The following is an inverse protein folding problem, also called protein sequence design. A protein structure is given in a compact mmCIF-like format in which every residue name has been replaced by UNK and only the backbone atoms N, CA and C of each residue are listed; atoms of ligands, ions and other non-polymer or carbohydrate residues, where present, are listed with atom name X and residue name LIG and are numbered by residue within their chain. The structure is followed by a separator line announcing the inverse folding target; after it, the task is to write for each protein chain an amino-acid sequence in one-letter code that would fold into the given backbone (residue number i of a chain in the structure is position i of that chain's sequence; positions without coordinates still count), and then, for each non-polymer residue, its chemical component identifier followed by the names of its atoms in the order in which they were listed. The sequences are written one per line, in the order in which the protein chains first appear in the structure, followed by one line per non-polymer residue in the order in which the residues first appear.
data_IF_196150733641
#
_entry.id   IF_196150733641
#
_cell.length_a   1.000
_cell.length_b   1.000
_cell.length_c   1.000
_cell.angle_alpha   90.00
_cell.angle_beta   90.00
_cell.angle_gamma   90.00
#
_symmetry.space_group_name_H-M   'P 1'
#
loop_
_entity.id
_entity.type
_entity.pdbx_description
1 polymer ?
#
# COMPACT_ATOMS: atom_id res chain seq x y z
N UNK A 1 20.29 -59.55 -10.08
CA UNK A 1 21.39 -59.78 -9.43
C UNK A 1 22.37 -59.82 -11.02
N UNK A 2 23.46 -59.24 -11.03
CA UNK A 2 24.79 -58.68 -10.10
C UNK A 2 24.76 -56.85 -10.53
N UNK A 3 24.15 -55.91 -10.19
CA UNK A 3 24.65 -55.10 -9.10
C UNK A 3 25.52 -53.89 -9.76
N UNK A 4 24.97 -52.71 -10.01
CA UNK A 4 25.96 -51.04 -10.60
C UNK A 4 27.06 -51.09 -10.04
N UNK A 5 27.60 -50.28 -10.95
CA UNK A 5 28.33 -48.94 -10.41
C UNK A 5 28.86 -47.67 -11.56
N UNK A 6 28.06 -46.49 -11.98
CA UNK A 6 28.50 -45.73 -12.03
C UNK A 6 30.15 -45.24 -12.59
N UNK A 7 30.64 -44.71 -13.89
CA UNK A 7 29.90 -43.04 -14.17
C UNK A 7 30.94 -42.28 -14.67
N UNK A 8 30.50 -41.30 -15.76
CA UNK A 8 31.53 -39.94 -15.78
C UNK A 8 32.25 -40.01 -17.42
N UNK A 9 31.93 -39.41 -17.86
CA UNK A 9 33.08 -38.35 -19.03
C UNK A 9 33.41 -38.79 -20.31
N UNK A 10 33.19 -38.36 -21.39
CA UNK A 10 33.31 -36.80 -21.91
C UNK A 10 33.17 -36.84 -23.05
N UNK A 11 33.16 -35.96 -24.05
CA UNK A 11 33.22 -35.18 -25.25
C UNK A 11 32.70 -35.87 -26.19
N UNK A 12 31.90 -34.81 -27.37
CA UNK A 12 31.40 -34.81 -28.74
C UNK A 12 32.52 -33.63 -29.53
N UNK A 13 32.71 -34.08 -30.99
CA UNK A 13 33.36 -33.01 -31.73
C UNK A 13 32.86 -33.07 -33.15
N UNK A 14 31.82 -32.35 -33.32
CA UNK A 14 32.27 -31.13 -34.47
C UNK A 14 33.05 -31.87 -35.71
N UNK A 15 32.20 -31.51 -36.78
CA UNK A 15 32.56 -31.16 -37.71
C UNK A 15 31.05 -30.71 -38.71
N UNK A 16 30.57 -29.19 -38.67
CA UNK A 16 30.89 -28.20 -40.06
C UNK A 16 29.99 -28.72 -41.43
N UNK A 17 28.96 -28.27 -41.57
CA UNK A 17 28.17 -28.11 -42.48
C UNK A 17 27.75 -26.26 -43.20
N UNK A 18 28.91 -25.74 -44.00
CA UNK A 18 29.08 -24.15 -44.39
C UNK A 18 27.44 -23.63 -44.74
N UNK A 19 26.66 -22.86 -44.80
CA UNK A 19 25.64 -21.95 -44.93
C UNK A 19 26.15 -20.41 -45.46
N UNK A 20 26.23 -20.27 -46.29
CA UNK A 20 26.03 -19.26 -46.46
C UNK A 20 24.94 -18.71 -46.54
N UNK A 21 25.04 -17.85 -45.29
CA UNK A 21 23.53 -16.66 -45.22
C UNK A 21 24.29 -15.35 -45.24
N UNK A 22 23.74 -14.98 -46.96
CA UNK A 22 23.80 -13.71 -46.92
C UNK A 22 23.55 -12.85 -45.58
N UNK A 23 24.70 -12.50 -45.67
CA UNK A 23 25.34 -11.29 -44.53
C UNK A 23 24.09 -9.93 -44.71
N UNK A 24 23.13 -9.82 -43.98
CA UNK A 24 22.16 -9.05 -43.86
C UNK A 24 22.17 -8.48 -42.59
N UNK A 25 22.99 -9.23 -41.74
CA UNK A 25 23.71 -8.99 -40.30
C UNK A 25 25.09 -8.23 -40.30
N UNK A 26 25.28 -7.12 -41.45
CA UNK A 26 26.15 -5.84 -41.22
C UNK A 26 25.57 -5.21 -40.58
N UNK A 27 26.21 -4.65 -39.48
CA UNK A 27 26.73 -3.69 -38.46
C UNK A 27 25.39 -2.67 -38.30
N UNK A 28 24.14 -3.37 -36.91
CA UNK A 28 23.90 -2.08 -36.49
C UNK A 28 24.62 -1.85 -35.43
N UNK A 29 25.41 -0.87 -35.94
CA UNK A 29 26.82 -0.34 -34.80
C UNK A 29 25.72 0.30 -33.49
N UNK A 30 26.26 0.03 -32.40
CA UNK A 30 25.39 0.98 -31.29
C UNK A 30 25.21 2.45 -31.83
N UNK A 31 24.14 2.97 -31.94
CA UNK A 31 23.90 4.18 -33.02
C UNK A 31 24.12 5.58 -31.94
N UNK A 32 25.53 6.12 -32.20
CA UNK A 32 25.40 7.18 -31.83
C UNK A 32 24.95 8.27 -31.70
N UNK A 33 24.57 9.07 -31.08
CA UNK A 33 23.72 10.16 -31.12
C UNK A 33 23.87 11.20 -31.65
N UNK A 34 25.10 11.42 -32.82
CA UNK A 34 25.40 12.10 -33.96
C UNK A 34 24.61 11.58 -35.04
N UNK A 35 24.33 10.11 -34.98
CA UNK A 35 23.50 9.16 -36.19
C UNK A 35 22.36 9.71 -35.47
N UNK A 36 21.32 10.42 -34.95
CA UNK A 36 20.09 11.35 -35.06
C UNK A 36 19.85 11.89 -36.05
N UNK A 37 18.89 12.06 -36.40
CA UNK A 37 18.10 13.06 -37.11
C UNK A 37 17.09 13.75 -36.45
N UNK A 38 16.29 13.19 -35.99
CA UNK A 38 15.14 13.13 -35.31
C UNK A 38 14.91 12.64 -34.10
N UNK A 39 13.67 12.99 -33.86
CA UNK A 39 12.75 12.05 -32.59
C UNK A 39 11.40 12.49 -32.94
N UNK A 40 10.34 11.51 -32.28
CA UNK A 40 9.15 11.94 -32.27
C UNK A 40 8.46 10.64 -30.75
N UNK A 41 7.54 11.32 -30.52
CA UNK A 41 7.38 10.61 -29.15
C UNK A 41 5.38 10.61 -29.77
N UNK A 42 4.76 9.40 -29.21
CA UNK A 42 3.87 9.03 -28.97
C UNK A 42 3.52 8.66 -27.85
N UNK A 43 2.62 9.16 -27.12
CA UNK A 43 1.88 8.72 -26.46
C UNK A 43 0.75 7.41 -26.36
N UNK A 44 0.63 6.58 -25.32
CA UNK A 44 -0.33 5.67 -25.43
C UNK A 44 -1.93 6.00 -25.08
N UNK A 45 -1.93 7.01 -24.67
CA UNK A 45 -2.62 7.91 -24.02
C UNK A 45 -2.71 9.21 -23.71
N UNK A 46 -3.77 10.28 -24.37
CA UNK A 46 -2.80 11.72 -24.60
C UNK A 46 -4.45 12.05 -23.47
N UNK A 47 -5.32 11.45 -23.28
CA UNK A 47 -6.30 12.38 -21.84
C UNK A 47 -5.85 11.51 -20.79
N UNK A 48 -5.81 12.07 -19.25
CA UNK A 48 -5.42 11.63 -18.28
C UNK A 48 -6.88 12.63 -17.17
N UNK A 49 -6.92 11.50 -15.97
CA UNK A 49 -7.61 11.86 -14.86
C UNK A 49 -7.24 11.64 -13.97
N UNK A 50 -7.98 11.96 -12.70
CA UNK A 50 -7.64 11.51 -10.84
C UNK A 50 -6.94 10.14 -11.30
N UNK A 51 -7.27 9.44 -12.14
CA UNK A 51 -6.47 7.83 -11.67
C UNK A 51 -5.21 7.35 -12.28
N UNK A 52 -4.37 8.87 -12.97
CA UNK A 52 -3.66 8.70 -13.17
C UNK A 52 -2.30 9.79 -12.26
N UNK A 53 -3.11 10.16 -11.03
CA UNK A 53 -2.01 11.02 -10.65
C UNK A 53 -1.38 9.73 -9.35
N UNK A 54 0.20 10.68 -9.58
CA UNK A 54 1.03 9.63 -8.33
C UNK A 54 1.09 10.89 -7.50
N UNK A 55 1.35 10.01 -6.12
CA UNK A 55 1.60 10.76 -4.75
C UNK A 55 2.99 10.73 -4.28
N UNK A 56 4.42 11.14 -4.71
CA UNK A 56 5.43 10.99 -3.99
C UNK A 56 5.53 11.53 -2.65
N UNK A 57 5.81 10.51 -1.56
CA UNK A 57 6.12 10.83 0.27
C UNK A 57 7.72 11.48 -0.22
N UNK A 58 8.58 11.97 0.32
CA UNK A 58 9.80 12.46 1.02
C UNK A 58 9.82 12.98 2.46
N UNK A 59 10.56 12.48 3.37
CA UNK A 59 10.91 13.29 4.20
C UNK A 59 11.91 14.50 4.47
N UNK A 60 11.53 15.58 5.10
CA UNK A 60 12.04 16.77 5.02
C UNK A 60 12.58 16.74 6.29
N UNK A 61 13.99 16.70 6.79
CA UNK A 61 15.10 16.64 7.83
C UNK A 61 14.37 17.83 8.40
N UNK A 62 14.34 18.86 7.79
CA UNK A 62 14.37 20.44 8.35
C UNK A 62 12.91 20.72 9.35
N UNK A 63 12.03 20.21 8.79
CA UNK A 63 10.45 20.12 9.17
C UNK A 63 10.35 18.96 9.90
N UNK A 64 11.20 17.83 9.76
CA UNK A 64 10.91 16.86 10.45
C UNK A 64 9.53 16.04 10.30
N UNK A 65 9.15 16.44 8.97
CA UNK A 65 7.81 15.67 8.35
C UNK A 65 7.52 15.38 7.21
N UNK A 66 6.74 14.47 6.29
CA UNK A 66 7.14 14.01 5.36
C UNK A 66 6.14 15.29 4.51
N UNK A 67 6.58 15.58 3.04
CA UNK A 67 5.98 17.11 1.91
C UNK A 67 5.80 15.60 1.25
N UNK A 68 4.30 15.81 0.44
CA UNK A 68 3.65 15.00 -0.23
C UNK A 68 3.87 15.90 -1.83
N UNK A 69 4.07 15.16 -2.99
CA UNK A 69 4.00 15.79 -4.17
C UNK A 69 3.17 15.19 -5.05
N UNK A 70 2.02 15.43 -5.67
CA UNK A 70 0.97 15.13 -6.52
C UNK A 70 1.34 15.27 -8.01
N UNK A 71 1.51 14.28 -9.06
CA UNK A 71 1.49 15.00 -10.40
C UNK A 71 1.01 13.94 -11.01
N UNK A 72 0.14 14.03 -12.68
CA UNK A 72 -0.10 13.61 -13.19
C UNK A 72 1.53 12.28 -13.87
N UNK A 73 1.60 10.75 -13.79
CA UNK A 73 2.05 10.00 -14.16
C UNK A 73 2.09 9.11 -15.75
N UNK A 74 3.18 10.59 -16.17
CA UNK A 74 3.23 10.57 -17.80
C UNK A 74 5.25 10.11 -17.87
N UNK A 75 5.66 9.47 -16.64
CA UNK A 75 7.11 9.44 -16.66
C UNK A 75 7.32 7.86 -17.11
N UNK A 76 6.35 7.02 -16.96
CA UNK A 76 6.40 5.48 -17.30
C UNK A 76 6.86 5.58 -19.02
N UNK A 77 7.87 5.05 -19.18
CA UNK A 77 8.07 4.49 -20.58
C UNK A 77 7.14 3.89 -21.37
N UNK A 78 6.33 2.95 -20.22
CA UNK A 78 5.61 1.66 -20.99
C UNK A 78 4.55 2.68 -21.71
N UNK A 79 4.48 3.97 -21.26
CA UNK A 79 2.88 5.12 -21.90
C UNK A 79 3.45 5.38 -22.76
N UNK A 80 4.57 5.38 -23.07
CA UNK A 80 5.04 6.12 -24.27
C UNK A 80 5.77 5.19 -25.68
N UNK A 81 5.86 5.72 -27.08
CA UNK A 81 6.77 5.30 -28.16
C UNK A 81 7.33 5.90 -28.35
N UNK A 82 8.87 6.26 -28.70
CA UNK A 82 9.77 6.80 -28.99
C UNK A 82 10.29 6.65 -30.46
N UNK A 83 10.04 7.02 -31.43
CA UNK A 83 10.43 6.97 -32.85
C UNK A 83 11.47 8.04 -32.80
N UNK A 84 12.76 7.00 -33.14
CA UNK A 84 14.02 7.67 -33.58
C UNK A 84 14.36 7.44 -34.81
N UNK A 85 14.26 8.59 -35.80
CA UNK A 85 15.03 8.85 -37.34
C UNK A 85 17.12 9.01 -37.03
N UNK A 86 17.07 7.70 -37.68
CA UNK A 86 18.49 7.88 -38.16
C UNK A 86 18.73 8.53 -39.62
N UNK A 87 18.16 9.10 -39.91
CA UNK A 87 18.05 9.81 -41.95
C UNK A 87 18.14 8.31 -42.56
N UNK A 88 18.93 7.19 -42.01
CA UNK A 88 18.76 6.30 -43.44
C UNK A 88 17.28 5.18 -42.96
N UNK A 89 16.88 5.13 -41.64
CA UNK A 89 15.93 4.02 -41.32
C UNK A 89 15.38 4.73 -39.59
N UNK A 90 13.70 4.74 -39.94
CA UNK A 90 13.61 4.62 -37.91
C UNK A 90 13.72 3.59 -37.59
N UNK A 91 13.27 3.52 -36.17
CA UNK A 91 13.18 2.98 -34.92
C UNK A 91 12.30 2.97 -34.22
N UNK A 92 11.30 2.63 -33.59
CA UNK A 92 10.41 2.34 -32.72
C UNK A 92 11.37 2.04 -31.18
N UNK A 93 11.03 2.39 -29.87
CA UNK A 93 11.42 1.96 -29.08
C UNK A 93 10.32 2.17 -27.86
N UNK A 94 10.10 1.37 -27.19
CA UNK A 94 9.20 0.85 -25.94
C UNK A 94 9.58 0.77 -24.58
N UNK A 95 9.11 1.30 -23.31
CA UNK A 95 9.68 0.93 -22.09
C UNK A 95 10.91 0.85 -21.82
N UNK A 96 11.45 -0.71 -21.64
CA UNK A 96 12.51 -1.08 -20.85
C UNK A 96 13.56 -0.74 -22.57
N UNK A 97 13.60 -0.52 -23.85
CA UNK A 97 14.34 -0.57 -25.10
C UNK A 97 14.34 1.31 -24.57
N UNK A 98 13.95 1.87 -24.15
CA UNK A 98 14.12 3.43 -24.52
C UNK A 98 15.22 3.28 -23.09
N UNK A 99 15.32 2.93 -22.24
CA UNK A 99 16.49 2.75 -20.87
C UNK A 99 17.62 2.63 -21.90
N UNK A 100 17.15 1.55 -22.47
CA UNK A 100 18.49 0.49 -23.57
C UNK A 100 19.78 1.49 -24.28
N UNK A 101 18.37 1.97 -24.90
CA UNK A 101 19.03 3.46 -26.09
C UNK A 101 19.81 4.08 -25.39
N UNK A 102 18.84 4.97 -23.93
CA UNK A 102 19.76 6.08 -23.74
C UNK A 102 21.28 5.65 -22.90
N UNK A 103 21.09 4.29 -22.31
CA UNK A 103 22.73 3.77 -21.88
C UNK A 103 23.46 3.34 -22.99
N UNK A 104 23.52 3.32 -23.89
CA UNK A 104 23.90 2.51 -25.58
C UNK A 104 24.75 3.90 -25.68
N UNK A 105 23.37 4.78 -26.04
CA UNK A 105 23.92 5.89 -26.40
C UNK A 105 24.87 7.19 -25.55
N UNK A 106 24.55 6.84 -24.41
CA UNK A 106 24.91 7.67 -23.21
C UNK A 106 24.27 8.97 -23.31
N UNK A 107 23.22 9.23 -23.70
CA UNK A 107 22.63 10.43 -23.30
C UNK A 107 21.28 10.36 -22.76
N UNK A 108 20.67 11.19 -21.89
CA UNK A 108 19.48 10.55 -20.73
C UNK A 108 18.55 11.18 -21.89
N UNK A 109 17.09 10.28 -21.56
CA UNK A 109 15.96 10.78 -22.31
C UNK A 109 15.11 11.95 -21.45
N UNK A 110 15.31 12.89 -21.36
CA UNK A 110 14.53 13.76 -20.87
C UNK A 110 13.35 14.60 -20.34
N UNK A 111 12.19 14.42 -19.82
CA UNK A 111 10.74 14.93 -19.78
C UNK A 111 10.85 15.95 -19.29
N UNK A 112 10.34 16.85 -19.94
CA UNK A 112 9.61 18.37 -19.23
C UNK A 112 8.44 18.64 -19.16
N UNK A 113 7.66 19.05 -18.39
CA UNK A 113 5.96 19.10 -18.28
C UNK A 113 5.64 20.23 -17.38
N UNK A 114 6.60 20.83 -16.92
CA UNK A 114 6.12 21.86 -15.75
C UNK A 114 5.32 21.55 -14.47
N UNK A 115 4.90 20.58 -14.15
CA UNK A 115 4.56 19.52 -12.53
C UNK A 115 5.76 20.04 -11.67
N UNK A 116 6.75 20.03 -11.57
CA UNK A 116 7.60 20.63 -10.85
C UNK A 116 6.92 22.35 -9.97
N UNK A 117 6.84 22.95 -11.11
CA UNK A 117 6.75 24.13 -10.83
C UNK A 117 5.40 24.15 -10.28
N UNK A 118 3.81 23.79 -10.97
CA UNK A 118 2.60 23.72 -10.24
C UNK A 118 1.76 23.08 -10.72
N UNK A 119 1.26 22.34 -10.29
CA UNK A 119 0.22 20.74 -10.62
C UNK A 119 -0.47 21.35 -11.42
N UNK A 120 -1.05 20.53 -12.52
CA UNK A 120 -1.70 20.78 -13.61
C UNK A 120 -3.06 20.36 -13.14
N UNK A 121 -3.82 21.83 -13.68
CA UNK A 121 -5.30 21.57 -13.86
C UNK A 121 -6.32 21.32 -14.82
N UNK A 122 -7.18 21.28 -14.97
CA UNK A 122 -7.66 20.67 -15.96
C UNK A 122 -7.37 21.62 -17.55
N UNK A 123 -8.04 20.82 -18.53
CA UNK A 123 -7.49 21.49 -20.21
C UNK A 123 -6.20 21.12 -20.61
N UNK A 124 -5.68 21.30 -21.13
CA UNK A 124 -4.47 21.39 -22.62
C UNK A 124 -2.56 21.28 -21.53
N UNK A 125 -1.81 20.72 -21.86
CA UNK A 125 -0.57 20.81 -21.24
C UNK A 125 0.25 19.75 -22.63
N UNK A 126 1.27 21.11 -22.84
CA UNK A 126 2.50 20.13 -23.54
C UNK A 126 3.37 19.45 -23.10
N UNK A 127 4.03 18.56 -23.12
CA UNK A 127 5.06 17.69 -22.36
C UNK A 127 6.29 18.13 -23.76
N UNK A 128 7.33 18.34 -23.25
CA UNK A 128 8.51 18.10 -23.90
C UNK A 128 9.71 17.18 -23.74
N UNK A 129 9.86 16.02 -24.50
CA UNK A 129 10.76 15.43 -24.70
C UNK A 129 12.20 15.76 -25.37
N UNK A 130 13.38 15.36 -25.18
CA UNK A 130 14.76 15.68 -25.38
C UNK A 130 15.73 14.24 -25.35
N UNK A 131 16.26 13.99 -26.28
CA UNK A 131 17.00 12.98 -26.44
C UNK A 131 18.71 14.06 -26.93
N UNK A 132 19.46 14.06 -25.91
CA UNK A 132 20.89 14.80 -26.37
C UNK A 132 19.90 16.84 -27.14
N UNK A 133 20.17 17.21 -28.38
CA UNK A 133 19.93 18.03 -28.82
C UNK A 133 18.67 17.80 -29.58
N UNK A 134 18.07 16.83 -29.95
CA UNK A 134 16.30 16.57 -30.54
C UNK A 134 15.38 16.80 -29.65
N UNK A 135 14.46 17.68 -29.69
CA UNK A 135 13.30 17.51 -29.11
C UNK A 135 12.29 17.33 -30.10
N UNK A 136 11.24 16.61 -29.19
CA UNK A 136 9.78 16.45 -29.77
C UNK A 136 9.04 16.82 -27.98
N UNK A 137 7.58 17.19 -28.66
CA UNK A 137 6.28 17.36 -28.08
C UNK A 137 5.12 16.49 -28.51
N UNK A 138 4.69 16.27 -27.17
CA UNK A 138 2.97 15.66 -27.13
C UNK A 138 2.29 16.64 -26.50
N UNK A 139 0.66 16.13 -26.89
CA UNK A 139 -0.14 17.16 -26.11
C UNK A 139 -1.11 16.25 -25.11
N UNK A 140 -1.47 16.67 -23.68
CA UNK A 140 -2.12 16.01 -22.73
C UNK A 140 -3.24 16.67 -22.67
N UNK A 141 -4.40 16.08 -22.42
CA UNK A 141 -6.00 16.49 -22.16
C UNK A 141 -6.01 16.51 -20.24
N UNK A 142 -6.25 17.12 -19.51
CA UNK A 142 -6.67 16.68 -18.09
C UNK A 142 -7.68 17.04 -18.04
N UNK A 143 -8.83 16.09 -17.85
CA UNK A 143 -10.35 15.85 -17.63
C UNK A 143 -10.46 15.84 -16.39
N UNK A 144 -12.06 15.98 -16.05
CA UNK A 144 -12.89 15.48 -14.97
C UNK A 144 -12.67 13.54 -15.20
N UNK A 145 -12.87 13.54 -14.23
CA UNK A 145 -12.95 11.78 -14.00
C UNK A 145 -14.10 10.93 -14.82
N UNK A 146 -13.58 10.17 -15.34
CA UNK A 146 -14.09 9.03 -16.28
C UNK A 146 -15.73 8.30 -15.29
N UNK A 147 -15.63 8.67 -14.41
CA UNK A 147 -16.67 7.25 -13.63
C UNK A 147 -17.18 8.43 -13.68
N UNK A 148 -18.62 7.53 -14.09
CA UNK A 148 -19.60 8.59 -13.81
C UNK A 148 -20.78 7.81 -13.06
N UNK A 149 -20.29 6.59 -12.36
CA UNK A 149 -21.69 5.64 -11.51
C UNK A 149 -20.66 4.87 -10.78
N UNK A 150 -21.01 4.84 -9.22
CA UNK A 150 -20.37 4.00 -8.33
C UNK A 150 -21.49 3.45 -7.56
N UNK A 151 -21.55 1.99 -7.39
CA UNK A 151 -22.09 1.24 -6.73
C UNK A 151 -21.34 -0.14 -5.53
N UNK A 152 -21.72 0.24 -4.53
CA UNK A 152 -21.17 -0.20 -3.28
C UNK A 152 -22.27 -0.84 -2.31
N UNK A 153 -21.63 -2.22 -2.73
CA UNK A 153 -22.49 -3.46 -1.63
C UNK A 153 -21.30 -4.27 -0.83
N UNK A 154 -21.30 -3.81 0.78
CA UNK A 154 -21.28 -4.49 2.08
C UNK A 154 -21.14 -6.24 1.38
N UNK A 155 -20.36 -7.30 1.89
CA UNK A 155 -20.06 -8.38 1.43
C UNK A 155 -20.87 -9.22 2.76
N UNK A 156 -20.83 -8.75 3.96
CA UNK A 156 -21.66 -8.88 5.26
C UNK A 156 -22.34 -7.75 5.69
N UNK A 157 -23.00 -8.02 6.49
CA UNK A 157 -23.24 -6.76 7.88
C UNK A 157 -21.75 -6.34 8.44
N UNK A 158 -22.06 -4.94 8.33
CA UNK A 158 -21.24 -3.99 9.28
C UNK A 158 -21.34 -4.09 10.33
N UNK A 159 -20.72 -4.03 11.40
CA UNK A 159 -20.70 -3.73 12.96
C UNK A 159 -19.30 -3.27 13.50
N UNK A 160 -19.52 -1.88 13.60
CA UNK A 160 -18.13 -1.48 14.55
C UNK A 160 -18.86 -1.02 15.63
N UNK A 161 -17.76 -0.90 16.53
CA UNK A 161 -18.13 -0.94 18.12
C UNK A 161 -17.97 0.44 18.44
N UNK A 162 -19.06 0.88 19.00
CA UNK A 162 -18.71 2.43 19.62
C UNK A 162 -17.99 2.48 19.94
N UNK A 163 -17.37 3.87 19.63
CA UNK A 163 -15.92 4.40 20.01
C UNK A 163 -14.88 3.56 20.37
N UNK A 164 -14.97 2.71 19.63
CA UNK A 164 -13.60 1.20 19.42
C UNK A 164 -13.19 1.42 18.24
N UNK A 165 -13.86 1.27 17.06
CA UNK A 165 -13.39 0.57 16.01
C UNK A 165 -13.25 1.56 14.83
N UNK A 166 -11.95 2.74 15.96
CA UNK A 166 -12.05 4.02 14.76
C UNK A 166 -10.96 4.85 15.65
N UNK A 167 -10.46 5.93 15.34
CA UNK A 167 -9.85 6.92 16.10
C UNK A 167 -10.69 8.41 16.20
N UNK A 168 -10.41 8.64 17.22
CA UNK A 168 -10.28 10.36 17.69
C UNK A 168 -9.48 11.54 16.87
N UNK A 169 -10.31 12.15 15.32
CA UNK A 169 -9.75 12.99 14.90
C UNK A 169 -10.13 14.39 15.02
N UNK A 170 -9.50 15.35 14.99
CA UNK A 170 -9.66 16.69 15.31
C UNK A 170 -9.83 17.41 14.05
N UNK A 171 -11.22 17.83 13.25
CA UNK A 171 -11.85 18.19 12.34
C UNK A 171 -11.98 19.91 12.80
N UNK A 172 -12.18 20.58 12.15
CA UNK A 172 -12.21 22.11 11.55
C UNK A 172 -13.49 22.49 10.55
N UNK A 173 -14.60 23.13 11.09
CA UNK A 173 -15.33 23.49 10.65
C UNK A 173 -15.03 24.60 9.12
N UNK A 174 -16.11 25.11 8.63
CA UNK A 174 -16.26 26.32 8.16
C UNK A 174 -15.75 27.57 8.27
N UNK A 175 -16.37 27.66 9.62
CA UNK A 175 -15.84 28.82 10.64
C UNK A 175 -14.19 28.58 11.09
N UNK A 176 -13.82 27.73 11.01
CA UNK A 176 -12.18 27.68 11.71
C UNK A 176 -12.34 27.08 13.54
N UNK A 177 -13.53 26.94 13.12
CA UNK A 177 -13.67 26.01 14.73
C UNK A 177 -12.91 24.34 14.79
N UNK A 178 -12.47 24.02 15.89
CA UNK A 178 -11.74 22.94 16.55
C UNK A 178 -13.23 22.00 17.38
N UNK A 179 -13.35 20.70 16.76
CA UNK A 179 -13.91 19.77 16.85
C UNK A 179 -12.89 18.90 17.47
N UNK A 180 -13.37 17.71 18.48
CA UNK A 180 -12.78 16.21 18.07
C UNK A 180 -14.18 15.62 17.73
N UNK A 181 -14.07 14.53 16.90
CA UNK A 181 -14.85 13.53 16.54
C UNK A 181 -14.29 12.13 16.65
N UNK A 182 -15.00 11.07 17.12
CA UNK A 182 -14.59 9.41 16.56
C UNK A 182 -14.93 9.14 15.35
N UNK A 183 -14.13 8.83 14.59
CA UNK A 183 -14.20 8.08 12.70
C UNK A 183 -14.10 6.77 12.96
N UNK A 184 -14.77 5.96 12.60
CA UNK A 184 -14.90 4.73 12.41
C UNK A 184 -14.04 4.05 10.77
N UNK A 185 -13.26 2.80 11.28
CA UNK A 185 -12.20 2.51 10.46
C UNK A 185 -13.40 2.03 9.37
N UNK A 186 -13.48 2.12 8.49
CA UNK A 186 -14.53 1.89 7.46
C UNK A 186 -14.18 1.13 6.03
N UNK A 187 -12.72 1.59 6.30
CA UNK A 187 -11.88 0.70 4.83
C UNK A 187 -11.21 -0.30 4.97
N UNK A 188 -11.36 -1.05 6.20
CA UNK A 188 -10.81 -2.07 6.47
C UNK A 188 -11.87 -3.29 6.33
N UNK A 189 -13.08 -2.86 5.25
CA UNK A 189 -14.53 -4.29 5.49
C UNK A 189 -14.28 -4.71 3.92
N UNK A 190 -15.06 -5.74 3.61
CA UNK A 190 -14.65 -6.25 2.17
C UNK A 190 -15.98 -5.55 1.55
N UNK A 191 -16.12 -5.18 0.32
CA UNK A 191 -17.04 -4.16 -0.50
C UNK A 191 -16.80 -5.03 -1.94
N UNK A 192 -17.81 -5.12 -2.81
CA UNK A 192 -17.81 -5.21 -4.15
C UNK A 192 -18.57 -3.64 -4.57
N UNK A 193 -17.55 -3.60 -5.61
CA UNK A 193 -17.83 -2.10 -6.03
C UNK A 193 -17.88 -2.50 -7.64
N UNK A 194 -18.74 -1.49 -7.97
CA UNK A 194 -18.92 -1.47 -9.84
C UNK A 194 -19.18 -0.63 -10.04
N UNK A 195 -18.29 -0.16 -10.75
CA UNK A 195 -17.90 1.47 -11.29
C UNK A 195 -18.62 1.38 -13.25
N UNK A 196 -19.30 2.49 -13.24
CA UNK A 196 -19.78 2.96 -14.76
C UNK A 196 -18.95 3.74 -15.16
N UNK A 197 -18.28 4.19 -16.47
CA UNK A 197 -17.97 5.02 -17.21
C UNK A 197 -18.47 5.98 -18.09
N UNK A 198 -17.83 6.94 -18.62
CA UNK A 198 -18.89 7.35 -19.18
C UNK A 198 -18.79 6.81 -20.77
N UNK A 199 -17.65 6.11 -20.96
CA UNK A 199 -18.26 5.53 -22.38
C UNK A 199 -19.15 4.55 -22.53
N UNK A 200 -20.06 4.34 -21.42
CA UNK A 200 -20.99 3.19 -20.99
C UNK A 200 -20.21 1.80 -20.50
N UNK A 201 -18.98 1.76 -20.51
CA UNK A 201 -18.46 0.29 -19.75
C UNK A 201 -18.65 0.46 -18.59
N UNK A 202 -18.44 -1.08 -18.23
CA UNK A 202 -18.48 -1.09 -16.35
C UNK A 202 -17.30 -2.16 -16.42
N UNK A 203 -16.72 -1.99 -14.95
CA UNK A 203 -16.16 -2.92 -13.95
C UNK A 203 -16.80 -3.15 -12.77
N UNK A 204 -16.74 -4.48 -12.83
CA UNK A 204 -16.76 -4.75 -10.84
C UNK A 204 -15.99 -5.41 -10.83
N UNK A 205 -15.57 -5.32 -9.32
CA UNK A 205 -13.88 -5.85 -8.61
C UNK A 205 -14.29 -5.32 -6.79
N UNK A 206 -13.87 -6.07 -5.83
CA UNK A 206 -13.71 -5.66 -4.56
C UNK A 206 -12.72 -4.44 -4.53
N UNK A 207 -13.11 -3.71 -3.25
CA UNK A 207 -13.03 -2.54 -3.37
C UNK A 207 -11.22 -2.54 -3.13
N UNK A 208 -11.10 -3.99 -2.30
CA UNK A 208 -8.81 -3.56 -2.42
C UNK A 208 -8.77 -3.94 -3.39
N UNK A 209 -8.76 -4.32 -4.67
CA UNK A 209 -8.68 -4.29 -5.96
C UNK A 209 -8.60 -3.66 -6.84
N UNK A 210 -9.92 -2.37 -6.30
CA UNK A 210 -10.14 -1.06 -7.10
C UNK A 210 -8.69 -0.30 -8.05
N UNK A 211 -7.44 -0.44 -7.01
CA UNK A 211 -6.89 1.16 -7.43
C UNK A 211 -6.22 0.04 -8.33
N UNK A 212 -5.89 -1.39 -8.29
CA UNK A 212 -4.68 -2.18 -9.04
C UNK A 212 -5.69 -2.28 -10.91
N UNK A 213 -6.65 -2.29 -10.60
CA UNK A 213 -7.70 -2.71 -11.87
C UNK A 213 -7.80 -1.76 -12.66
N UNK A 214 -8.24 -0.16 -12.20
CA UNK A 214 -8.67 0.60 -12.57
C UNK A 214 -8.59 2.14 -12.77
N UNK A 215 -6.84 2.22 -11.97
CA UNK A 215 -6.07 3.62 -11.09
C UNK A 215 -7.09 4.65 -9.99
N UNK A 216 -7.95 4.41 -9.96
CA UNK A 216 -9.08 4.94 -8.75
C UNK A 216 -8.86 4.14 -7.49
N UNK A 217 -8.99 5.32 -6.32
CA UNK A 217 -8.91 4.84 -4.80
C UNK A 217 -10.61 5.05 -4.46
N UNK A 218 -10.56 3.87 -3.73
CA UNK A 218 -11.65 3.80 -2.98
C UNK A 218 -11.96 4.60 -1.75
N UNK A 219 -12.29 6.18 -1.34
CA UNK A 219 -11.98 6.64 -0.22
C UNK A 219 -13.49 6.44 0.61
N UNK A 220 -13.76 5.77 1.66
CA UNK A 220 -14.47 5.54 2.78
C UNK A 220 -14.75 6.35 3.69
N UNK A 221 -16.13 6.77 4.06
CA UNK A 221 -16.10 8.37 4.98
C UNK A 221 -17.41 8.15 5.62
N UNK A 222 -17.80 8.33 6.83
CA UNK A 222 -18.75 8.51 7.21
C UNK A 222 -19.43 9.86 7.54
N UNK A 223 -19.11 11.00 6.25
CA UNK A 223 -19.22 12.23 6.48
C UNK A 223 -19.18 13.07 7.94
N UNK A 224 -18.96 14.37 8.28
CA UNK A 224 -18.92 14.97 9.52
C UNK A 224 -19.91 14.69 10.62
N UNK A 225 -20.36 14.02 11.03
CA UNK A 225 -21.46 13.59 11.45
C UNK A 225 -20.89 12.85 12.71
N UNK A 226 -21.49 13.22 13.92
CA UNK A 226 -21.55 12.29 15.23
C UNK A 226 -22.82 11.32 15.23
N UNK A 227 -22.27 9.78 15.59
CA UNK A 227 -22.74 8.35 15.01
C UNK A 227 -22.99 7.97 16.80
N UNK A 228 -24.36 7.60 16.62
CA UNK A 228 -24.89 6.84 17.83
C UNK A 228 -25.01 5.58 17.35
N UNK A 229 -25.04 4.78 18.33
CA UNK A 229 -25.20 3.12 18.20
C UNK A 229 -26.88 2.72 17.29
N UNK A 230 -26.69 1.79 16.54
CA UNK A 230 -27.74 2.01 15.71
C UNK A 230 -27.48 1.65 14.01
N UNK A 231 -28.42 1.58 13.29
CA UNK A 231 -28.01 2.12 11.76
C UNK A 231 -27.49 3.61 11.40
N UNK A 232 -26.18 3.30 10.51
CA UNK A 232 -25.48 4.62 10.38
C UNK A 232 -25.57 4.24 8.52
N UNK A 233 -25.37 5.21 8.16
CA UNK A 233 -24.83 5.49 6.60
C UNK A 233 -23.45 5.81 6.56
N UNK A 234 -22.83 5.41 6.08
CA UNK A 234 -21.72 5.22 5.21
C UNK A 234 -21.56 5.42 3.92
N UNK A 235 -20.17 6.45 3.70
CA UNK A 235 -19.99 6.55 2.13
C UNK A 235 -18.79 6.48 1.29
N UNK A 236 -18.91 5.80 0.01
CA UNK A 236 -17.98 5.26 -0.75
C UNK A 236 -17.55 6.33 -1.98
N UNK A 237 -16.48 7.27 -2.11
CA UNK A 237 -16.07 8.19 -3.23
C UNK A 237 -15.26 7.17 -4.45
N UNK A 238 -15.20 7.39 -5.61
CA UNK A 238 -14.36 6.84 -6.31
C UNK A 238 -14.15 7.97 -7.38
N UNK A 239 -12.85 8.37 -7.90
CA UNK A 239 -13.07 9.58 -9.03
C UNK A 239 -13.67 10.66 -9.14
N UNK A 240 -14.19 10.70 -7.46
CA UNK A 240 -15.30 12.51 -6.77
C UNK A 240 -16.83 11.78 -7.76
N UNK A 241 -16.94 10.53 -7.79
CA UNK A 241 -18.74 10.05 -7.53
C UNK A 241 -19.16 8.76 -6.28
N UNK A 242 -19.70 9.64 -5.53
CA UNK A 242 -19.88 9.04 -4.44
C UNK A 242 -21.27 7.97 -3.93
N UNK A 243 -21.22 6.90 -3.65
CA UNK A 243 -22.43 5.88 -3.25
C UNK A 243 -22.30 5.69 -1.86
N UNK A 244 -23.65 5.64 -1.30
CA UNK A 244 -24.14 5.31 0.26
C UNK A 244 -23.91 3.80 0.60
N UNK A 245 -23.76 3.54 1.46
CA UNK A 245 -24.14 1.62 2.01
C UNK A 245 -24.53 1.84 3.63
N UNK A 246 -24.84 0.70 4.06
CA UNK A 246 -25.56 1.11 5.45
C UNK A 246 -24.09 0.23 6.48
N UNK A 247 -24.13 0.50 7.67
CA UNK A 247 -23.31 0.00 8.26
C UNK A 247 -24.11 0.07 9.78
N UNK A 248 -23.73 -0.75 11.03
CA UNK A 248 -24.32 -0.55 12.14
C UNK A 248 -23.09 -0.20 13.01
N UNK A 249 -23.57 0.70 14.09
CA UNK A 249 -22.82 1.46 15.44
C UNK A 249 -23.16 0.17 16.23
N UNK A 250 -22.63 -0.72 17.09
CA UNK A 250 -23.38 -1.18 18.35
C UNK A 250 -22.53 -1.24 19.87
N UNK A 251 -23.10 -0.83 20.59
CA UNK A 251 -22.51 -0.97 22.15
C UNK A 251 -21.37 -2.01 22.01
N UNK A 252 -20.10 -2.09 23.19
CA UNK A 252 -19.52 -2.93 23.18
C UNK A 252 -20.26 -4.43 23.71
N UNK A 253 -20.17 -5.60 23.13
CA UNK A 253 -20.72 -6.49 23.65
C UNK A 253 -19.79 -7.45 24.86
N UNK A 254 -19.02 -7.19 25.55
CA UNK A 254 -17.86 -7.30 26.26
C UNK A 254 -18.25 -6.39 27.61
N UNK A 255 -18.59 -7.13 28.45
CA UNK A 255 -19.02 -6.70 29.81
C UNK A 255 -17.72 -6.77 30.34
N UNK A 256 -17.04 -7.65 30.43
CA UNK A 256 -15.91 -7.77 31.21
C UNK A 256 -14.92 -8.91 30.62
N UNK A 257 -13.86 -8.39 31.02
CA UNK A 257 -12.76 -9.30 30.86
C UNK A 257 -11.46 -9.75 31.94
N UNK A 258 -11.42 -11.21 32.26
CA UNK A 258 -10.71 -11.51 33.23
C UNK A 258 -9.56 -12.21 32.85
N UNK A 259 -7.97 -12.02 32.99
CA UNK A 259 -7.02 -12.51 32.51
C UNK A 259 -6.59 -13.57 33.59
N UNK A 260 -6.10 -14.57 33.11
CA UNK A 260 -5.13 -15.91 34.23
C UNK A 260 -4.46 -16.58 33.40
N UNK A 261 -3.40 -16.99 34.34
CA UNK A 261 -2.16 -17.83 33.57
C UNK A 261 -2.85 -19.35 33.52
N UNK A 262 -2.82 -19.88 32.92
CA UNK A 262 -3.01 -21.42 32.34
C UNK A 262 -2.13 -22.48 33.23
N UNK A 263 -2.34 -23.33 33.19
CA UNK A 263 -1.45 -24.81 33.23
C UNK A 263 0.05 -24.51 34.41
N UNK A 264 -0.77 -23.59 35.59
CA UNK A 264 0.37 -23.61 36.59
C UNK A 264 1.61 -22.35 36.25
N UNK A 265 1.28 -21.72 35.15
CA UNK A 265 2.34 -20.51 34.68
C UNK A 265 2.10 -19.22 35.07
N UNK A 266 1.10 -19.09 36.62
CA UNK A 266 1.15 -17.70 37.68
C UNK A 266 2.09 -18.04 38.75
N UNK A 267 3.17 -18.69 38.61
CA UNK A 267 4.35 -18.92 39.51
C UNK A 267 5.50 -18.70 38.53
N UNK A 268 6.28 -17.71 38.99
CA UNK A 268 7.82 -17.83 38.71
C UNK A 268 8.89 -18.19 39.45
N UNK A 269 9.60 -18.29 39.29
CA UNK A 269 11.43 -18.82 39.90
C UNK A 269 12.27 -18.25 39.71
N UNK A 270 13.15 -17.21 40.97
CA UNK A 270 13.89 -16.57 40.26
C UNK A 270 15.38 -17.36 39.63
N UNK A 271 15.34 -18.64 39.95
CA UNK A 271 16.53 -18.83 39.37
C UNK A 271 16.05 -19.88 38.04
N UNK A 272 15.07 -20.28 37.64
CA UNK A 272 14.62 -20.87 36.18
C UNK A 272 13.84 -20.20 35.58
N UNK A 273 13.00 -19.02 36.37
CA UNK A 273 12.38 -18.04 34.86
C UNK A 273 12.81 -16.81 34.59
N UNK A 274 13.77 -16.34 34.48
CA UNK A 274 14.55 -15.16 33.99
C UNK A 274 15.98 -15.36 33.97
N UNK A 275 16.51 -14.35 33.78
CA UNK A 275 17.93 -13.97 33.39
C UNK A 275 18.46 -12.23 33.66
N UNK A 276 20.00 -12.34 34.27
CA UNK A 276 20.47 -11.19 33.98
C UNK A 276 20.67 -10.37 32.72
N UNK A 277 20.11 -9.08 33.04
CA UNK A 277 20.38 -7.79 31.52
C UNK A 277 20.86 -7.01 32.12
N UNK A 278 21.43 -5.91 31.07
CA UNK A 278 22.38 -5.13 31.72
C UNK A 278 21.55 -3.96 31.07
N UNK A 279 21.90 -2.35 31.59
CA UNK A 279 21.04 -1.26 31.62
C UNK A 279 22.04 -0.26 30.76
N UNK A 280 21.70 0.45 30.11
CA UNK A 280 22.92 2.00 29.80
C UNK A 280 24.07 2.07 30.56
N UNK A 281 23.56 2.10 32.08
CA UNK A 281 24.88 2.73 32.54
C UNK A 281 25.68 1.60 33.27
N UNK A 282 25.70 0.27 32.78
CA UNK A 282 26.52 -1.27 32.96
C UNK A 282 26.02 -1.48 33.79
N UNK A 283 24.81 -1.34 34.94
CA UNK A 283 23.99 -1.98 35.81
C UNK A 283 23.28 -3.27 35.48
N UNK A 284 23.72 -4.17 36.27
CA UNK A 284 22.64 -5.46 36.05
C UNK A 284 21.39 -5.36 36.34
N UNK A 285 20.33 -5.72 36.08
CA UNK A 285 18.77 -6.45 36.33
C UNK A 285 18.89 -7.54 35.97
N UNK A 286 17.84 -8.03 37.11
CA UNK A 286 17.28 -9.29 36.64
C UNK A 286 15.96 -9.22 36.26
N UNK A 287 15.88 -10.48 34.74
CA UNK A 287 14.28 -10.25 34.09
C UNK A 287 13.95 -11.49 34.14
N UNK A 288 12.11 -11.43 34.50
CA UNK A 288 11.47 -12.85 34.61
C UNK A 288 10.84 -12.67 33.30
N UNK A 289 11.30 -14.15 32.47
CA UNK A 289 10.38 -14.24 31.18
C UNK A 289 8.93 -15.26 32.10
N UNK A 290 7.83 -14.32 31.54
CA UNK A 290 6.48 -15.01 31.35
C UNK A 290 5.95 -15.41 30.10
N UNK A 291 5.49 -16.54 30.07
CA UNK A 291 4.88 -17.25 29.23
C UNK A 291 3.57 -16.23 28.79
N UNK A 292 3.87 -15.39 27.62
CA UNK A 292 2.17 -15.00 27.27
C UNK A 292 1.41 -15.51 26.45
N UNK A 293 2.41 -16.90 25.79
CA UNK A 293 1.23 -17.85 25.48
C UNK A 293 0.51 -19.06 25.75
N UNK A 294 0.93 -18.70 27.28
CA UNK A 294 -0.30 -19.55 28.56
C UNK A 294 -1.24 -18.42 29.42
N UNK A 295 -1.54 -17.22 28.58
CA UNK A 295 -2.09 -16.23 29.32
C UNK A 295 -3.58 -16.76 28.65
N UNK A 296 -5.10 -16.85 29.31
CA UNK A 296 -5.77 -16.93 29.02
C UNK A 296 -6.71 -15.68 29.42
N UNK A 297 -7.94 -15.74 28.58
CA UNK A 297 -9.04 -14.39 29.06
C UNK A 297 -10.37 -15.50 29.40
N UNK A 298 -11.04 -15.12 30.61
CA UNK A 298 -12.21 -15.24 30.46
C UNK A 298 -13.22 -14.38 30.54
N UNK A 299 -14.18 -14.17 29.38
CA UNK A 299 -15.01 -12.84 28.91
C UNK A 299 -16.17 -12.77 29.21
N UNK A 300 -16.96 -12.76 29.98
CA UNK A 300 -18.49 -12.28 30.04
C UNK A 300 -18.83 -11.31 29.19
N UNK A 301 -19.90 -11.48 28.55
CA UNK A 301 -20.75 -10.57 26.98
C UNK A 301 -21.88 -10.25 27.81
N UNK A 302 -22.41 -9.00 27.66
CA UNK A 302 -23.67 -8.18 27.59
C UNK A 302 -24.67 -9.17 27.71
N UNK A 303 -24.89 -10.01 26.96
CA UNK A 303 -25.85 -11.32 26.47
C UNK A 303 -25.88 -12.37 27.79
N UNK A 304 -25.34 -11.88 28.90
CA UNK A 304 -24.85 -13.31 29.58
C UNK A 304 -23.80 -14.09 29.65
N UNK A 305 -23.61 -14.30 27.97
CA UNK A 305 -22.75 -15.56 27.61
C UNK A 305 -21.29 -15.55 28.30
N UNK A 306 -20.34 -16.38 28.72
CA UNK A 306 -18.99 -16.61 29.00
C UNK A 306 -18.34 -17.35 28.14
N UNK A 307 -17.14 -16.75 27.98
CA UNK A 307 -16.28 -18.10 26.93
C UNK A 307 -15.03 -17.82 27.75
N UNK A 308 -13.94 -18.72 28.00
CA UNK A 308 -12.62 -18.93 28.20
C UNK A 308 -11.85 -19.11 26.89
N UNK A 309 -10.81 -17.98 26.26
CA UNK A 309 -10.09 -18.31 25.11
C UNK A 309 -8.52 -18.09 25.68
N UNK A 310 -7.88 -18.31 25.07
CA UNK A 310 -6.69 -18.33 24.62
C UNK A 310 -6.17 -17.18 24.53
N UNK A 311 -5.26 -16.21 24.69
CA UNK A 311 -4.83 -14.86 24.53
C UNK A 311 -5.31 -14.30 22.82
N UNK A 312 -4.39 -15.28 22.14
CA UNK A 312 -4.16 -15.27 20.20
C UNK A 312 -6.01 -15.61 19.81
N UNK A 313 -6.39 -16.22 20.41
CA UNK A 313 -7.89 -16.40 19.75
C UNK A 313 -8.62 -15.09 20.34
N UNK A 314 -8.87 -15.01 21.21
CA UNK A 314 -9.57 -13.92 21.51
C UNK A 314 -8.84 -12.45 21.27
N UNK A 315 -7.94 -12.19 20.77
CA UNK A 315 -7.36 -10.94 19.67
C UNK A 315 -8.10 -10.90 18.50
N UNK A 316 -7.80 -12.32 17.97
CA UNK A 316 -8.52 -12.80 16.52
C UNK A 316 -9.76 -12.14 16.69
N UNK A 317 -10.67 -13.28 17.63
CA UNK A 317 -12.19 -12.69 17.76
C UNK A 317 -12.35 -10.90 17.83
N UNK A 318 -11.60 -10.61 18.36
CA UNK A 318 -11.64 -9.05 18.90
C UNK A 318 -11.21 -7.95 17.82
N UNK A 319 -10.25 -8.71 16.85
CA UNK A 319 -9.23 -7.52 15.91
C UNK A 319 -8.57 -7.14 16.39
N UNK A 320 -8.21 -7.00 17.95
CA UNK A 320 -7.12 -6.21 18.62
C UNK A 320 -6.22 -6.54 19.68
N UNK A 321 -5.08 -6.13 19.71
CA UNK A 321 -3.89 -6.64 20.58
C UNK A 321 -4.41 -6.71 21.53
N UNK A 322 -4.02 -7.90 22.79
CA UNK A 322 -3.80 -7.59 24.11
C UNK A 322 -2.13 -6.76 24.02
N UNK A 323 -2.02 -5.61 25.23
CA UNK A 323 -1.23 -4.93 25.07
C UNK A 323 -0.91 -5.12 27.06
N UNK A 324 0.32 -5.43 27.54
CA UNK A 324 0.46 -5.82 29.03
C UNK A 324 1.69 -4.98 29.22
N UNK A 325 1.49 -3.66 30.58
CA UNK A 325 2.08 -3.02 30.28
C UNK A 325 3.10 -3.56 31.31
N UNK A 326 4.43 -4.17 31.07
CA UNK A 326 5.44 -4.64 32.05
C UNK A 326 6.42 -3.65 32.26
N UNK A 327 6.44 -2.91 33.62
CA UNK A 327 7.75 -2.33 33.98
C UNK A 327 8.96 -2.77 33.98
N UNK A 328 9.26 -4.48 33.80
CA UNK A 328 10.50 -5.18 34.26
C UNK A 328 11.73 -4.29 33.29
N UNK A 329 11.29 -3.68 32.88
CA UNK A 329 12.25 -2.85 31.90
C UNK A 329 12.71 -1.23 32.83
N UNK A 330 12.44 -1.03 33.80
CA UNK A 330 12.74 0.38 34.40
C UNK A 330 13.12 -0.84 35.91
N UNK A 331 12.53 -1.24 36.10
CA UNK A 331 12.72 -2.01 37.78
C UNK A 331 12.10 -3.97 37.80
N UNK A 332 13.24 -4.67 37.45
CA UNK A 332 12.75 -5.68 37.81
C UNK A 332 11.76 -6.04 39.17
N UNK A 333 10.65 -7.10 38.67
CA UNK A 333 10.31 -7.81 39.92
C UNK A 333 10.93 -8.10 41.10
N UNK A 334 10.16 -7.98 42.46
CA UNK A 334 10.77 -8.64 43.94
C UNK A 334 9.90 -9.65 43.88
N UNK A 335 10.37 -10.54 44.64
CA UNK A 335 9.60 -11.92 45.13
C UNK A 335 8.28 -11.21 46.07
N UNK A 336 7.38 -11.77 45.31
CA UNK A 336 5.81 -11.51 46.12
C UNK A 336 4.86 -11.63 44.43
N UNK A 337 3.40 -11.19 45.05
CA UNK A 337 2.67 -11.04 43.70
C UNK A 337 2.93 -10.30 43.54
N UNK A 338 2.70 -9.80 41.97
CA UNK A 338 2.81 -8.87 41.27
C UNK A 338 1.03 -8.56 40.34
N UNK A 339 1.15 -7.33 39.91
CA UNK A 339 0.00 -7.02 39.43
C UNK A 339 -0.01 -6.05 37.96
N UNK A 340 -0.08 -6.78 36.94
CA UNK A 340 0.20 -6.00 35.72
C UNK A 340 -0.71 -5.58 34.99
N UNK A 341 -1.37 -4.33 34.54
CA UNK A 341 -1.96 -3.43 34.08
C UNK A 341 -2.20 -4.32 32.14
N UNK A 342 -3.13 -4.72 32.22
CA UNK A 342 -3.65 -5.05 30.83
C UNK A 342 -5.00 -4.83 30.39
N UNK A 343 -4.45 -4.09 29.35
CA UNK A 343 -5.82 -3.79 28.58
C UNK A 343 -6.23 -4.47 26.93
N UNK A 344 -7.26 -4.87 26.40
CA UNK A 344 -7.79 -5.42 25.16
C UNK A 344 -9.33 -4.29 24.73
N UNK A 345 -8.96 -3.39 23.74
CA UNK A 345 -9.68 -2.21 23.62
C UNK A 345 -9.07 -1.32 24.54
N UNK A 346 -9.03 -0.23 24.18
CA UNK A 346 -8.62 0.96 24.72
C UNK A 346 -9.79 1.57 25.42
#
# INVERSE_FOLDING_TARGET
MSLAKNVIKIISAVFTAVIFITAASLLCKPSALDDIVAITVTPSRTVLDSADIMTTYRFDEQAQSYISKSYYNIYDYDNITLTVDYGSYQKDYSGTEIAKLTAEIGTPFIISDGQSDSAWGYGTHTVSYSLGTHTASAVFSVVKSRVESVSIEPLYDINVIYNVDGSYRTIRDAEGNLSQRFIYDLDGFDYAVTLGYTDGSEISCYAADLKYKTGYDAVFSQEDKELSVGENTGYCTVGGVTASFTFNVIENPVESISLYMADGADTLYLDTDGYYDERSDGSKFYRFIYDRTKLRAKVSFTNGTKADYPIGELCAVLHKPLIISDMQAISPWKVGTVTLPAYING
#
